data_IF_245339061608
#
_entry.id   IF_245339061608
#
_cell.length_a   1.000
_cell.length_b   1.000
_cell.length_c   1.000
_cell.angle_alpha   90.00
_cell.angle_beta   90.00
_cell.angle_gamma   90.00
#
_symmetry.space_group_name_H-M   'P 1'
#
loop_
_entity.id
_entity.type
_entity.pdbx_description
1 polymer ?
#
# COMPACT_ATOMS: atom_id res chain seq x y z
N UNK A 1 68.00 -15.03 -72.27
CA UNK A 1 67.34 -15.21 -73.88
C UNK A 1 65.93 -16.30 -72.96
N UNK A 2 64.70 -16.21 -73.66
CA UNK A 2 63.49 -16.91 -72.91
C UNK A 2 62.94 -17.11 -71.69
N UNK A 3 61.68 -16.75 -71.46
CA UNK A 3 60.32 -16.84 -71.60
C UNK A 3 60.59 -17.76 -70.19
N UNK A 4 59.55 -17.20 -69.14
CA UNK A 4 57.99 -17.38 -69.10
C UNK A 4 57.27 -18.56 -69.10
N UNK A 5 56.28 -18.84 -68.26
CA UNK A 5 54.61 -19.16 -68.22
C UNK A 5 54.02 -19.77 -67.55
N UNK A 6 52.73 -19.11 -66.87
CA UNK A 6 51.76 -18.88 -65.42
C UNK A 6 50.89 -20.24 -65.51
N UNK A 7 50.26 -19.74 -64.53
CA UNK A 7 48.70 -20.54 -63.97
C UNK A 7 48.50 -21.61 -63.36
N UNK A 8 47.46 -21.68 -62.60
CA UNK A 8 46.63 -21.38 -62.18
C UNK A 8 46.07 -22.05 -61.16
N UNK A 9 44.98 -21.73 -59.79
CA UNK A 9 43.71 -22.20 -59.74
C UNK A 9 43.53 -23.39 -58.23
N UNK A 10 43.16 -23.56 -57.39
CA UNK A 10 41.74 -23.89 -56.41
C UNK A 10 41.18 -25.36 -56.46
N UNK A 11 40.80 -25.95 -55.90
CA UNK A 11 40.07 -26.39 -55.06
C UNK A 11 39.96 -26.75 -53.57
N UNK A 12 38.75 -26.69 -52.76
CA UNK A 12 38.47 -27.00 -51.25
C UNK A 12 38.58 -28.66 -50.69
N UNK A 13 38.76 -29.15 -49.34
CA UNK A 13 38.35 -29.62 -47.70
C UNK A 13 38.50 -30.96 -48.10
N UNK A 14 37.95 -31.98 -46.83
CA UNK A 14 37.86 -31.34 -45.71
C UNK A 14 38.56 -32.41 -44.66
N UNK A 15 38.29 -31.94 -43.30
CA UNK A 15 38.03 -32.57 -42.17
C UNK A 15 39.18 -32.78 -40.95
N UNK A 16 38.61 -32.09 -39.54
CA UNK A 16 38.69 -32.26 -38.16
C UNK A 16 39.67 -32.68 -37.69
N UNK A 17 40.43 -32.54 -36.79
CA UNK A 17 40.63 -32.74 -35.23
C UNK A 17 40.65 -31.74 -34.31
N UNK A 18 40.26 -32.44 -33.37
CA UNK A 18 39.82 -31.79 -31.72
C UNK A 18 40.73 -31.58 -30.92
N UNK A 19 41.16 -30.12 -30.20
CA UNK A 19 42.82 -30.39 -29.36
C UNK A 19 42.10 -28.81 -28.55
N UNK A 20 41.62 -29.05 -27.57
CA UNK A 20 40.94 -27.81 -26.78
C UNK A 20 41.85 -26.76 -26.01
N UNK A 21 42.22 -25.60 -25.52
CA UNK A 21 42.51 -25.15 -24.29
C UNK A 21 41.81 -24.04 -23.90
N UNK A 22 41.15 -24.32 -23.08
CA UNK A 22 40.30 -23.30 -22.05
C UNK A 22 40.92 -21.91 -21.52
N UNK A 23 40.62 -20.43 -22.07
CA UNK A 23 41.51 -19.45 -21.12
C UNK A 23 40.36 -18.39 -21.41
N UNK A 24 40.29 -17.27 -20.25
CA UNK A 24 39.87 -16.46 -20.43
C UNK A 24 38.63 -16.19 -20.19
N UNK A 25 37.90 -16.39 -18.57
CA UNK A 25 36.39 -15.98 -18.24
C UNK A 25 36.90 -14.58 -17.63
N UNK A 26 36.98 -13.08 -17.48
CA UNK A 26 36.46 -12.46 -16.77
C UNK A 26 35.98 -11.40 -17.34
N UNK A 27 35.13 -11.43 -18.22
CA UNK A 27 34.16 -9.86 -18.25
C UNK A 27 33.63 -9.46 -16.87
N UNK A 28 34.20 -8.76 -15.66
CA UNK A 28 34.00 -7.94 -14.65
C UNK A 28 33.01 -7.27 -15.31
N UNK A 29 31.39 -7.51 -15.30
CA UNK A 29 30.24 -6.84 -15.07
C UNK A 29 30.44 -6.23 -13.93
N UNK A 30 30.80 -4.59 -13.96
CA UNK A 30 30.50 -3.91 -12.66
C UNK A 30 29.31 -3.74 -12.78
N UNK A 31 28.07 -4.62 -12.26
CA UNK A 31 26.82 -4.47 -12.06
C UNK A 31 27.08 -2.84 -10.87
N UNK A 32 27.04 -1.79 -11.47
CA UNK A 32 26.08 -0.82 -10.82
C UNK A 32 25.00 -1.19 -10.01
N UNK A 33 25.26 -1.26 -8.70
CA UNK A 33 23.90 -1.02 -7.44
C UNK A 33 23.21 0.44 -8.10
N UNK A 34 22.61 0.55 -8.71
CA UNK A 34 21.50 1.40 -8.47
C UNK A 34 21.40 1.30 -7.20
N UNK A 35 21.85 1.70 -5.92
CA UNK A 35 20.39 1.84 -5.04
C UNK A 35 19.21 2.67 -5.70
N UNK A 36 18.29 1.62 -6.07
CA UNK A 36 17.05 2.33 -6.81
C UNK A 36 16.13 2.70 -5.34
N UNK A 37 15.25 3.61 -5.26
CA UNK A 37 14.95 3.49 -3.69
C UNK A 37 13.85 2.31 -4.06
N UNK A 38 13.94 1.53 -2.89
CA UNK A 38 13.02 0.26 -3.13
C UNK A 38 11.47 0.52 -3.41
N UNK A 39 10.73 0.21 -4.26
CA UNK A 39 9.52 0.57 -4.89
C UNK A 39 8.90 -0.05 -3.40
N UNK A 40 7.59 0.48 -3.58
CA UNK A 40 6.48 0.11 -2.30
C UNK A 40 6.08 -1.74 -2.79
N UNK A 41 5.69 -2.41 -2.03
CA UNK A 41 5.71 -3.71 -2.61
C UNK A 41 4.35 -4.35 -2.69
N UNK A 42 4.07 -4.52 -4.27
CA UNK A 42 2.40 -4.52 -4.64
C UNK A 42 1.95 -5.86 -4.17
N UNK A 43 0.60 -5.57 -3.56
CA UNK A 43 -0.22 -6.50 -3.13
C UNK A 43 -1.10 -6.58 -4.65
N UNK A 44 -0.99 -8.18 -5.43
CA UNK A 44 -1.35 -8.53 -6.51
C UNK A 44 -2.90 -9.91 -6.10
N UNK A 45 -2.68 -10.06 -4.72
CA UNK A 45 -3.88 -11.10 -4.65
C UNK A 45 -4.11 -11.96 -5.93
N UNK A 46 -2.83 -12.65 -6.13
CA UNK A 46 -2.93 -13.31 -7.38
C UNK A 46 -3.58 -14.66 -6.43
N UNK A 47 -2.92 -15.64 -5.41
CA UNK A 47 -3.36 -16.35 -4.23
C UNK A 47 -4.40 -16.97 -4.16
N UNK A 48 -4.91 -15.68 -2.82
CA UNK A 48 -5.94 -15.64 -1.72
C UNK A 48 -6.43 -13.93 -1.29
N UNK A 49 -6.79 -13.78 -0.36
CA UNK A 49 -7.18 -12.55 0.20
C UNK A 49 -6.19 -12.61 1.11
N UNK A 50 -5.16 -13.64 1.95
CA UNK A 50 -4.94 -13.82 2.93
C UNK A 50 -3.25 -12.66 2.92
N UNK A 51 -3.23 -11.79 3.54
CA UNK A 51 -1.84 -11.06 3.50
C UNK A 51 -0.57 -11.53 3.62
N UNK A 52 -0.59 -12.58 4.31
CA UNK A 52 0.31 -13.72 5.05
C UNK A 52 1.13 -15.17 3.77
N UNK A 53 0.06 -14.94 2.97
CA UNK A 53 0.76 -15.39 2.24
C UNK A 53 1.52 -15.08 0.66
N UNK A 54 2.67 -15.48 0.90
CA UNK A 54 3.51 -14.24 0.22
C UNK A 54 3.59 -14.69 -1.32
N UNK A 55 2.58 -15.55 -2.06
CA UNK A 55 2.45 -15.56 -3.16
C UNK A 55 1.56 -14.46 -3.60
N UNK A 56 0.54 -13.82 -2.69
CA UNK A 56 -0.04 -12.51 -3.10
C UNK A 56 0.76 -11.09 -3.45
N UNK A 57 2.33 -11.01 -3.17
CA UNK A 57 3.01 -10.09 -3.24
C UNK A 57 3.82 -10.29 -4.47
N UNK A 58 3.91 -9.37 -5.04
CA UNK A 58 4.97 -8.96 -6.55
C UNK A 58 6.28 -9.24 -5.63
N UNK A 59 6.88 -10.63 -6.13
CA UNK A 59 8.52 -11.06 -5.46
C UNK A 59 8.10 -12.11 -4.72
N UNK A 60 6.79 -12.55 -4.73
CA UNK A 60 6.82 -13.64 -3.54
C UNK A 60 7.40 -13.62 -1.72
N UNK A 61 7.11 -12.07 -1.83
CA UNK A 61 7.86 -12.47 -0.25
C UNK A 61 6.48 -11.08 0.33
N UNK A 62 6.45 -12.01 1.80
CA UNK A 62 5.82 -11.41 2.78
C UNK A 62 6.57 -9.55 3.01
N UNK A 63 5.97 -8.36 2.78
CA UNK A 63 6.46 -7.12 3.36
C UNK A 63 6.36 -7.23 5.15
N UNK A 64 7.45 -6.57 5.67
CA UNK A 64 7.83 -6.27 7.22
C UNK A 64 8.66 -5.17 7.15
N UNK A 65 8.09 -4.20 7.43
CA UNK A 65 8.70 -3.20 7.79
C UNK A 65 8.54 -1.87 6.43
N UNK A 66 8.66 -2.50 5.43
CA UNK A 66 8.78 -2.12 3.57
C UNK A 66 7.05 -1.31 3.36
N UNK A 67 7.87 -0.14 2.71
CA UNK A 67 6.16 0.38 1.82
C UNK A 67 5.68 -0.77 1.11
N UNK A 68 4.35 -0.64 1.19
CA UNK A 68 3.14 -1.51 1.05
C UNK A 68 2.39 -0.59 -0.09
N UNK A 69 1.87 -1.22 -1.53
CA UNK A 69 0.98 -0.69 -2.31
C UNK A 69 -0.04 -1.56 -2.72
N UNK A 70 -1.67 -1.51 -2.28
CA UNK A 70 -2.54 -1.96 -2.52
C UNK A 70 -3.64 -1.78 -3.91
N UNK A 71 -3.29 -1.98 -4.75
CA UNK A 71 -3.92 -1.80 -5.81
C UNK A 71 -3.23 -2.48 -7.17
N UNK A 72 -4.47 -3.65 -7.74
CA UNK A 72 -4.12 -4.32 -8.81
C UNK A 72 -4.76 -4.03 -10.11
N UNK A 73 -4.29 -3.55 -11.37
CA UNK A 73 -4.28 -2.75 -12.30
C UNK A 73 -4.40 -4.43 -13.29
N UNK A 74 -4.28 -5.49 -12.51
CA UNK A 74 -4.65 -6.70 -13.17
C UNK A 74 -4.81 -7.72 -12.59
N UNK A 75 -5.65 -8.22 -11.45
CA UNK A 75 -5.94 -9.42 -11.58
C UNK A 75 -7.45 -9.96 -11.38
N UNK A 76 -8.11 -10.81 -11.62
CA UNK A 76 -9.54 -11.01 -11.45
C UNK A 76 -9.86 -11.63 -9.87
N UNK A 77 -10.84 -11.33 -9.23
CA UNK A 77 -11.59 -11.84 -8.23
C UNK A 77 -11.70 -11.76 -6.88
N UNK A 78 -10.07 -11.64 -6.92
CA UNK A 78 -9.45 -11.29 -5.21
C UNK A 78 -8.60 -10.45 -4.94
N UNK A 79 -10.04 -9.31 -5.19
CA UNK A 79 -8.98 -7.93 -4.88
C UNK A 79 -8.89 -7.10 -3.43
N UNK A 80 -8.75 -8.24 -2.81
CA UNK A 80 -9.03 -7.37 -0.89
C UNK A 80 -7.88 -8.35 -0.03
N UNK A 81 -7.10 -7.44 0.28
CA UNK A 81 -6.13 -7.89 1.55
C UNK A 81 -6.66 -7.82 2.79
N UNK A 82 -6.48 -9.47 3.30
CA UNK A 82 -6.56 -9.56 4.65
C UNK A 82 -5.59 -9.87 5.36
N UNK A 83 -5.50 -8.81 6.27
CA UNK A 83 -4.35 -9.28 7.44
C UNK A 83 -5.46 -10.07 8.48
N UNK A 84 -5.12 -11.39 9.12
CA UNK A 84 -6.29 -12.38 9.79
C UNK A 84 -7.22 -13.28 8.99
N UNK A 85 -6.39 -13.67 8.44
CA UNK A 85 -7.51 -15.20 7.95
C UNK A 85 -7.09 -16.18 8.51
N UNK A 86 -6.23 -16.43 9.12
CA UNK A 86 -6.02 -18.04 9.75
C UNK A 86 -5.94 -17.78 11.19
N UNK A 87 -6.24 -16.27 11.63
CA UNK A 87 -6.07 -16.15 12.93
C UNK A 87 -5.42 -14.50 13.35
N UNK A 88 -5.25 -14.53 14.62
CA UNK A 88 -4.67 -13.08 15.09
C UNK A 88 -3.15 -13.31 14.32
N UNK A 89 -2.62 -11.61 13.71
CA UNK A 89 -1.45 -11.70 13.22
C UNK A 89 -0.94 -10.29 13.92
N UNK A 90 0.02 -9.91 14.17
CA UNK A 90 1.12 -8.88 14.24
C UNK A 90 2.24 -8.77 13.24
N UNK A 91 2.12 -7.37 12.42
CA UNK A 91 3.01 -7.68 11.55
C UNK A 91 3.22 -5.67 11.23
N UNK A 92 4.37 -5.32 10.59
CA UNK A 92 4.24 -3.85 10.10
C UNK A 92 4.69 -3.46 8.69
N UNK A 93 4.46 -2.68 8.41
CA UNK A 93 5.01 -1.80 7.04
C UNK A 93 5.43 -0.67 7.37
N UNK A 94 5.66 0.23 6.22
CA UNK A 94 6.34 1.58 6.05
C UNK A 94 5.28 2.00 6.09
N UNK A 95 5.37 2.78 4.49
CA UNK A 95 4.21 3.58 4.47
C UNK A 95 3.08 2.27 3.67
N UNK A 96 1.74 2.91 4.08
CA UNK A 96 0.44 1.82 3.46
C UNK A 96 -0.29 2.51 2.75
N UNK A 97 0.07 2.34 1.34
CA UNK A 97 -0.86 2.74 0.40
C UNK A 97 -2.10 2.01 -0.53
N UNK A 98 -3.45 2.52 -0.35
CA UNK A 98 -4.57 1.85 -0.84
C UNK A 98 -5.48 2.77 -1.74
N UNK A 99 -5.44 2.30 -2.37
CA UNK A 99 -6.23 2.93 -3.92
C UNK A 99 -4.75 3.88 -4.78
N UNK A 100 -3.77 3.04 -5.20
CA UNK A 100 -2.72 4.18 -5.76
C UNK A 100 -3.18 4.23 -7.54
N UNK A 101 -4.01 3.62 -7.80
CA UNK A 101 -4.32 3.57 -9.16
C UNK A 101 -6.13 3.27 -9.69
N UNK A 102 -6.65 4.32 -10.47
CA UNK A 102 -7.97 4.54 -10.95
C UNK A 102 -8.89 3.51 -10.49
N UNK A 103 -8.10 2.25 -11.27
CA UNK A 103 -9.14 0.93 -11.01
C UNK A 103 -8.40 -0.41 -11.57
N UNK A 104 -8.66 -1.43 -10.88
CA UNK A 104 -9.86 -1.90 -9.74
C UNK A 104 -9.70 -0.67 -8.17
N UNK A 105 -10.31 -0.74 -7.11
CA UNK A 105 -10.30 0.39 -6.11
C UNK A 105 -9.38 -0.93 -5.38
N UNK A 106 -8.24 -0.17 -4.56
CA UNK A 106 -7.81 -0.82 -3.33
C UNK A 106 -8.37 -1.09 -2.02
N UNK A 107 -8.26 -2.34 -1.74
CA UNK A 107 -9.24 -2.56 -0.61
C UNK A 107 -8.61 -3.79 0.73
N UNK A 108 -8.32 -3.47 2.02
CA UNK A 108 -7.57 -3.99 3.29
C UNK A 108 -8.64 -4.03 4.13
N UNK A 109 -8.65 -4.98 4.22
CA UNK A 109 -9.20 -6.18 5.69
C UNK A 109 -8.43 -5.72 7.12
N UNK A 110 -8.30 -5.43 8.10
CA UNK A 110 -7.66 -5.95 9.23
C UNK A 110 -8.89 -6.29 10.33
N UNK A 111 -8.52 -7.59 10.20
CA UNK A 111 -9.49 -8.21 11.57
C UNK A 111 -9.35 -10.00 12.24
N UNK A 112 -10.03 -10.16 13.63
CA UNK A 112 -10.01 -11.14 14.06
C UNK A 112 -8.65 -11.00 14.72
N UNK A 113 -7.98 -9.94 15.46
CA UNK A 113 -7.60 -9.40 16.73
C UNK A 113 -6.35 -9.22 16.03
N UNK A 114 -6.42 -9.14 14.52
CA UNK A 114 -4.82 -8.75 13.79
C UNK A 114 -4.53 -7.60 14.13
N UNK A 115 -3.26 -7.05 13.91
CA UNK A 115 -2.42 -5.70 14.21
C UNK A 115 -1.47 -5.30 13.19
N UNK A 116 -2.00 -4.10 12.64
CA UNK A 116 -0.88 -3.67 11.50
C UNK A 116 -0.28 -1.88 12.20
N UNK A 117 1.24 -2.45 12.07
CA UNK A 117 1.42 -0.76 12.51
C UNK A 117 2.30 -0.30 11.17
N UNK A 118 1.90 1.17 10.48
CA UNK A 118 2.33 1.41 9.69
C UNK A 118 3.48 2.89 9.77
N UNK A 119 4.45 2.94 9.36
CA UNK A 119 4.92 4.32 9.66
C UNK A 119 4.07 5.50 9.07
N UNK A 120 3.27 5.37 8.19
CA UNK A 120 2.46 6.61 7.68
C UNK A 120 1.74 5.38 6.66
N UNK A 121 0.50 6.00 6.66
CA UNK A 121 -0.67 5.30 5.54
C UNK A 121 -1.45 6.73 4.63
N UNK A 122 -2.18 6.36 3.51
CA UNK A 122 -2.98 7.01 2.55
C UNK A 122 -3.89 6.23 1.76
N UNK A 123 -5.03 6.86 1.90
CA UNK A 123 -6.02 5.76 1.27
C UNK A 123 -6.66 6.82 0.22
N UNK A 124 -7.16 6.04 -1.18
CA UNK A 124 -7.52 7.24 -2.31
C UNK A 124 -5.86 8.00 -2.37
N UNK A 125 -4.93 7.45 -2.58
CA UNK A 125 -3.73 8.15 -3.25
C UNK A 125 -3.58 8.98 -4.16
N UNK A 126 -4.32 8.05 -5.62
CA UNK A 126 -4.05 8.88 -6.66
C UNK A 126 -5.10 9.08 -6.95
N UNK A 127 -5.51 10.40 -8.26
CA UNK A 127 -6.14 11.09 -8.77
C UNK A 127 -7.06 9.37 -9.60
N UNK A 128 -8.18 10.27 -9.16
CA UNK A 128 -9.13 9.52 -10.07
C UNK A 128 -9.28 7.61 -9.13
N UNK A 129 -8.19 7.19 -7.66
CA UNK A 129 -8.20 6.31 -7.70
C UNK A 129 -9.23 6.16 -6.09
N UNK A 130 -9.54 4.69 -6.08
CA UNK A 130 -10.59 4.40 -4.93
C UNK A 130 -9.62 3.46 -4.39
N UNK A 131 -9.86 4.23 -2.83
CA UNK A 131 -9.37 2.80 -1.54
C UNK A 131 -10.31 2.84 -0.64
N UNK A 132 -9.95 1.44 0.05
CA UNK A 132 -11.32 0.74 1.00
C UNK A 132 -10.19 0.66 2.02
N UNK A 133 -10.29 0.91 3.34
CA UNK A 133 -9.61 0.08 4.54
C UNK A 133 -11.06 -0.12 5.62
N UNK A 134 -10.83 -1.03 5.96
CA UNK A 134 -11.92 -1.90 7.52
C UNK A 134 -10.83 -2.43 8.34
N UNK A 135 -11.34 -2.00 9.62
CA UNK A 135 -10.47 -2.76 10.51
C UNK A 135 -11.60 -3.14 11.51
N UNK A 136 -12.00 -4.38 11.92
CA UNK A 136 -13.42 -4.99 12.34
C UNK A 136 -12.74 -6.28 13.21
N UNK A 137 -13.56 -5.93 14.00
CA UNK A 137 -13.88 -7.10 15.32
C UNK A 137 -12.82 -6.46 16.20
N UNK A 138 -13.10 -7.30 17.41
CA UNK A 138 -12.88 -6.82 18.86
C UNK A 138 -10.86 -7.28 18.62
N UNK A 139 -10.19 -6.28 19.41
CA UNK A 139 -8.83 -6.91 19.22
C UNK A 139 -7.91 -6.54 17.86
N UNK A 140 -8.83 -5.86 16.88
CA UNK A 140 -8.51 -5.68 15.51
C UNK A 140 -7.61 -4.18 15.86
N UNK A 141 -6.38 -3.76 15.43
CA UNK A 141 -5.76 -2.88 15.41
C UNK A 141 -5.15 -2.01 14.10
N UNK A 142 -5.15 -0.82 13.67
CA UNK A 142 -4.20 -0.21 13.00
C UNK A 142 -3.39 0.69 13.90
N UNK A 143 -2.09 0.42 13.62
CA UNK A 143 -1.39 1.46 14.49
C UNK A 143 -0.46 2.47 13.88
N UNK A 144 -0.77 3.89 13.30
CA UNK A 144 0.26 4.86 12.12
C UNK A 144 1.04 5.58 13.17
N UNK A 145 2.30 5.12 13.85
CA UNK A 145 3.23 5.92 15.04
C UNK A 145 3.63 6.82 14.60
N UNK A 146 3.83 7.93 13.40
CA UNK A 146 3.84 9.47 13.37
C UNK A 146 4.33 10.04 11.54
N UNK A 147 4.14 9.30 10.68
CA UNK A 147 3.92 9.77 9.61
C UNK A 147 2.60 10.85 8.99
N UNK A 148 2.04 11.09 7.64
CA UNK A 148 0.56 11.51 7.33
C UNK A 148 -0.11 10.16 7.43
N UNK A 149 -0.95 10.86 8.08
CA UNK A 149 -2.31 10.00 7.89
C UNK A 149 -3.58 11.04 7.30
N UNK A 150 -4.03 10.22 5.81
CA UNK A 150 -4.56 11.14 4.79
C UNK A 150 -5.71 9.40 4.44
N UNK A 151 -7.23 10.32 4.24
CA UNK A 151 -8.20 9.41 3.92
C UNK A 151 -8.80 10.65 2.73
N UNK A 152 -8.41 9.58 1.50
CA UNK A 152 -8.60 10.77 0.59
C UNK A 152 -7.82 11.90 0.17
N UNK A 153 -6.33 11.11 -0.07
CA UNK A 153 -5.52 12.13 -0.51
C UNK A 153 -5.47 12.87 -2.07
N UNK A 154 -6.04 12.67 -2.87
CA UNK A 154 -5.95 13.18 -4.30
C UNK A 154 -6.94 12.09 -4.86
N UNK A 155 -7.44 10.85 -4.78
CA UNK A 155 -8.70 10.43 -5.34
C UNK A 155 -9.58 9.91 -4.18
N UNK A 156 -10.42 9.10 -3.96
CA UNK A 156 -11.59 9.07 -3.13
C UNK A 156 -11.00 7.92 -1.78
N UNK A 157 -11.15 8.09 -0.60
CA UNK A 157 -10.40 7.75 0.73
C UNK A 157 -11.91 6.51 1.95
N UNK A 158 -11.74 5.80 1.74
CA UNK A 158 -12.52 5.47 2.73
C UNK A 158 -11.65 4.94 4.02
N UNK A 159 -12.31 4.73 5.26
CA UNK A 159 -11.63 4.24 6.16
C UNK A 159 -13.33 3.72 6.97
N UNK A 160 -13.17 2.54 7.23
CA UNK A 160 -14.16 2.38 8.33
C UNK A 160 -13.73 1.29 9.48
N UNK A 161 -14.16 1.92 10.75
CA UNK A 161 -13.67 1.24 11.95
C UNK A 161 -15.07 1.10 12.26
N UNK A 162 -15.05 -0.09 12.57
CA UNK A 162 -16.16 -1.01 13.23
C UNK A 162 -15.95 -2.24 13.99
N UNK A 163 -17.27 -2.96 14.76
CA UNK A 163 -16.96 -3.86 15.48
C UNK A 163 -16.48 -4.13 16.44
N UNK A 164 -16.02 -3.23 17.13
CA UNK A 164 -14.83 -2.84 18.20
C UNK A 164 -13.09 -2.87 17.64
N UNK A 165 -13.20 -2.98 16.46
CA UNK A 165 -11.78 -2.70 15.73
C UNK A 165 -11.31 -1.43 16.19
N UNK A 166 -10.09 -1.05 16.24
CA UNK A 166 -9.46 0.11 16.62
C UNK A 166 -8.52 0.70 15.74
N UNK A 167 -8.42 1.78 15.54
CA UNK A 167 -7.29 2.54 14.51
C UNK A 167 -6.82 3.62 16.03
N UNK A 168 -5.56 4.08 15.69
CA UNK A 168 -4.30 4.94 16.13
C UNK A 168 -3.69 5.35 15.20
N UNK A 169 -3.60 6.70 15.50
CA UNK A 169 -3.13 8.12 14.62
C UNK A 169 -2.26 8.71 15.53
N UNK A 170 -0.65 8.71 15.12
CA UNK A 170 0.08 10.15 16.24
C UNK A 170 0.31 10.88 15.12
N UNK A 171 1.45 11.72 15.45
CA UNK A 171 1.58 13.03 14.91
C UNK A 171 0.64 14.15 14.25
N UNK A 172 0.34 14.65 13.31
CA UNK A 172 -1.11 15.54 12.72
C UNK A 172 -1.86 14.88 12.61
N UNK A 173 -2.75 13.74 13.37
CA UNK A 173 -3.70 13.14 13.47
C UNK A 173 -4.23 12.65 11.83
N UNK A 174 -5.79 12.88 11.98
CA UNK A 174 -6.75 12.16 10.84
C UNK A 174 -6.94 13.22 9.81
N UNK A 175 -6.49 13.10 8.67
CA UNK A 175 -7.10 14.11 7.59
C UNK A 175 -7.95 13.84 6.85
N UNK A 176 -8.55 14.27 6.32
CA UNK A 176 -9.94 13.77 5.04
C UNK A 176 -9.79 14.44 4.07
N UNK A 177 -9.99 14.35 2.84
CA UNK A 177 -10.24 14.97 1.70
C UNK A 177 -8.66 15.99 1.38
N UNK A 178 -7.88 15.81 1.28
CA UNK A 178 -7.06 16.67 1.07
C UNK A 178 -6.99 17.73 0.10
N UNK A 179 -6.47 17.14 -0.81
CA UNK A 179 -6.91 18.01 -2.45
C UNK A 179 -8.04 17.89 -2.89
N UNK A 180 -8.01 19.03 -3.99
CA UNK A 180 -9.12 19.40 -4.85
C UNK A 180 -9.73 17.92 -5.48
N UNK A 181 -10.99 18.03 -5.63
CA UNK A 181 -12.25 17.03 -5.87
C UNK A 181 -11.89 15.68 -5.06
N UNK A 182 -10.89 14.86 -4.28
CA UNK A 182 -10.83 14.23 -3.38
C UNK A 182 -11.79 13.88 -1.99
N UNK A 183 -12.58 12.99 -2.10
CA UNK A 183 -13.65 12.70 -1.01
C UNK A 183 -13.24 11.62 -0.07
N UNK A 184 -12.72 12.06 1.36
CA UNK A 184 -12.14 11.92 2.44
C UNK A 184 -13.56 11.08 3.37
N UNK A 185 -13.69 10.03 3.86
CA UNK A 185 -14.88 9.44 4.66
C UNK A 185 -14.03 8.38 5.40
N UNK A 186 -14.73 8.75 6.72
CA UNK A 186 -14.31 8.08 8.00
C UNK A 186 -15.65 7.79 8.67
N UNK A 187 -15.74 6.07 8.28
CA UNK A 187 -16.69 6.42 9.19
C UNK A 187 -16.46 5.40 10.50
N UNK A 188 -16.87 5.70 11.57
CA UNK A 188 -16.75 4.58 12.86
C UNK A 188 -18.02 4.32 13.47
N UNK A 189 -18.12 3.19 13.11
CA UNK A 189 -19.39 2.39 14.04
C UNK A 189 -19.60 1.45 15.35
N UNK A 190 -20.50 0.78 15.60
CA UNK A 190 -20.64 -0.50 16.32
C UNK A 190 -19.54 -0.78 17.71
N UNK A 191 -19.25 0.45 18.51
CA UNK A 191 -17.92 0.62 19.09
C UNK A 191 -16.76 0.45 18.73
N UNK A 192 -16.84 0.96 17.21
CA UNK A 192 -15.41 1.40 16.43
C UNK A 192 -14.52 2.26 17.33
N UNK A 193 -13.11 2.09 17.84
CA UNK A 193 -12.56 3.39 18.09
C UNK A 193 -11.57 4.29 17.04
N UNK A 194 -11.24 5.55 17.01
CA UNK A 194 -10.32 6.41 16.47
C UNK A 194 -9.89 6.80 17.79
N UNK A 195 -8.86 6.49 17.84
CA UNK A 195 -7.48 7.52 19.05
C UNK A 195 -6.86 8.38 18.22
N UNK A 196 -6.45 9.72 17.67
CA UNK A 196 -5.96 10.54 17.35
C UNK A 196 -5.76 12.06 17.79
N UNK A 197 -4.63 12.36 17.56
CA UNK A 197 -4.39 13.81 17.72
C UNK A 197 -5.41 14.93 17.78
N UNK A 198 -5.81 14.74 16.12
CA UNK A 198 -6.69 15.87 15.32
C UNK A 198 -7.52 15.28 14.42
N UNK A 199 -8.59 15.71 14.20
CA UNK A 199 -9.49 15.39 13.07
C UNK A 199 -9.38 16.60 12.48
N UNK A 200 -9.35 16.52 10.78
CA UNK A 200 -9.41 17.32 10.05
C UNK A 200 -9.91 16.94 8.94
N UNK A 201 -10.62 18.06 8.54
CA UNK A 201 -11.15 17.95 7.05
C UNK A 201 -10.81 19.02 6.59
N UNK A 202 -10.28 19.06 4.93
CA UNK A 202 -10.35 20.42 4.56
C UNK A 202 -11.32 20.95 3.66
N UNK A 203 -10.90 22.15 3.23
CA UNK A 203 -11.65 22.89 2.29
C UNK A 203 -11.39 23.02 0.80
N UNK A 204 -10.62 22.34 0.63
CA UNK A 204 -10.21 21.58 -1.16
C UNK A 204 -10.92 20.70 -0.93
N UNK A 205 -10.94 19.51 -0.50
CA UNK A 205 -11.60 18.30 -1.22
C UNK A 205 -12.41 18.22 -0.11
N UNK A 206 -13.52 16.98 -0.15
CA UNK A 206 -14.52 16.86 1.09
C UNK A 206 -14.31 16.19 1.52
N UNK A 207 -15.06 16.30 2.82
CA UNK A 207 -14.45 15.40 4.33
C UNK A 207 -15.71 15.51 5.05
N UNK A 208 -15.79 13.69 4.84
CA UNK A 208 -16.77 13.01 5.54
C UNK A 208 -16.53 12.46 7.26
N UNK A 209 -16.88 12.61 8.03
CA UNK A 209 -16.85 12.20 9.18
C UNK A 209 -18.09 11.56 9.88
N UNK A 210 -18.35 9.99 9.86
CA UNK A 210 -19.73 9.49 10.36
C UNK A 210 -19.37 8.87 11.63
N UNK A 211 -20.20 9.00 12.74
CA UNK A 211 -20.06 8.30 14.16
C UNK A 211 -21.73 7.64 14.39
N UNK A 212 -21.48 6.08 14.16
CA UNK A 212 -22.67 5.67 14.43
C UNK A 212 -22.37 4.48 16.05
N UNK A 213 -22.98 4.72 16.91
CA UNK A 213 -21.74 4.26 18.29
C UNK A 213 -20.82 4.05 18.36
N UNK A 214 -20.02 5.11 17.21
CA UNK A 214 -18.37 5.12 17.51
C UNK A 214 -17.68 6.04 18.71
N UNK A 215 -16.31 5.98 19.00
CA UNK A 215 -15.65 6.66 19.62
C UNK A 215 -14.26 7.17 18.84
N UNK A 216 -14.56 8.59 18.93
CA UNK A 216 -13.58 9.22 19.07
C UNK A 216 -12.88 9.52 20.09
N UNK A 217 -11.25 9.60 20.43
CA UNK A 217 -10.92 9.90 21.23
C UNK A 217 -9.32 10.70 21.44
N UNK A 218 -9.40 11.61 22.09
CA UNK A 218 -8.13 12.37 21.73
C UNK A 218 -7.09 12.12 22.49
N UNK A 219 -5.69 11.74 22.06
CA UNK A 219 -4.60 11.37 22.25
C UNK A 219 -3.23 12.49 22.87
N UNK A 220 -4.08 13.63 22.61
CA UNK A 220 -3.14 15.06 23.32
C UNK A 220 -4.34 16.15 23.60
N UNK A 221 -3.61 17.39 24.50
CA UNK A 221 -4.45 17.97 24.05
C UNK A 221 -4.23 19.30 22.76
N UNK A 222 -5.19 19.48 22.54
CA UNK A 222 -5.39 19.93 21.32
C UNK A 222 -7.13 21.12 21.49
N UNK A 223 -6.67 22.70 21.61
CA UNK A 223 -7.59 23.13 21.29
C UNK A 223 -8.73 23.77 20.08
N UNK A 224 -8.42 22.77 19.22
CA UNK A 224 -8.79 22.48 17.68
C UNK A 224 -8.92 21.12 17.29
N UNK A 225 -9.10 20.05 18.06
CA UNK A 225 -9.37 18.61 17.82
C UNK A 225 -10.17 18.03 16.95
N UNK A 226 -11.30 19.16 16.40
CA UNK A 226 -11.68 18.78 15.20
C UNK A 226 -12.16 20.31 14.60
N UNK A 227 -12.05 20.21 12.85
CA UNK A 227 -11.25 21.54 12.32
C UNK A 227 -11.72 20.54 10.71
N UNK A 228 -12.83 21.74 9.85
CA UNK A 228 -12.56 22.07 8.52
C UNK A 228 -13.76 20.93 8.32
N UNK A 229 -14.48 20.92 8.95
CA UNK A 229 -16.06 20.54 8.66
C UNK A 229 -16.79 21.76 8.39
N UNK A 230 -17.43 22.58 7.18
CA UNK A 230 -18.09 23.58 7.10
C UNK A 230 -19.74 22.86 7.30
N UNK A 231 -19.94 21.68 7.79
CA UNK A 231 -21.46 21.25 8.17
C UNK A 231 -21.67 20.13 9.37
N UNK A 232 -20.96 20.78 10.49
CA UNK A 232 -21.02 19.77 11.35
C UNK A 232 -22.34 20.00 11.97
N UNK A 233 -23.12 18.75 12.27
CA UNK A 233 -24.18 18.55 12.70
C UNK A 233 -24.31 17.71 13.87
N UNK A 234 -24.03 18.24 14.53
CA UNK A 234 -23.37 17.79 16.14
C UNK A 234 -25.06 17.51 16.56
N UNK A 235 -25.76 16.27 16.16
CA UNK A 235 -27.14 16.03 17.30
C UNK A 235 -26.25 15.87 18.10
N UNK A 236 -25.56 16.25 19.53
CA UNK A 236 -25.50 15.61 20.90
C UNK A 236 -26.76 14.95 21.46
N UNK A 237 -27.39 13.55 21.19
CA UNK A 237 -28.38 13.28 22.22
C UNK A 237 -27.76 13.28 23.73
N UNK A 238 -28.43 13.94 24.61
CA UNK A 238 -27.80 13.24 25.71
C UNK A 238 -27.83 12.21 26.20
N UNK A 239 -26.84 11.60 27.21
CA UNK A 239 -26.98 10.45 27.45
C UNK A 239 -28.14 10.35 28.55
N UNK A 240 -29.02 9.43 28.57
CA UNK A 240 -29.55 8.94 29.19
C UNK A 240 -29.50 8.20 30.54
#
# INVERSE_FOLDING_TARGET
MGNAVRASNHVCGPFLNLRGLLAGVSAAALMALSTGTTKAAEWMGATSTDWMNASNWNGGVIPVGQAVSIASAAVPAQDEAVLGVTGPVSTSAGNTLVGVSGSPAGILTIQNGSSLTSLSARIGQGIGSNGIVTVTGSGSQWNISGGTFAIGLSGDGILNIENGGQVTTGGAGTQLGINATALGTLNVSSRGLLQTQALRGSIFGASQANFDDGILRATAVNATFISGFPSLNSTCSPAG
#
